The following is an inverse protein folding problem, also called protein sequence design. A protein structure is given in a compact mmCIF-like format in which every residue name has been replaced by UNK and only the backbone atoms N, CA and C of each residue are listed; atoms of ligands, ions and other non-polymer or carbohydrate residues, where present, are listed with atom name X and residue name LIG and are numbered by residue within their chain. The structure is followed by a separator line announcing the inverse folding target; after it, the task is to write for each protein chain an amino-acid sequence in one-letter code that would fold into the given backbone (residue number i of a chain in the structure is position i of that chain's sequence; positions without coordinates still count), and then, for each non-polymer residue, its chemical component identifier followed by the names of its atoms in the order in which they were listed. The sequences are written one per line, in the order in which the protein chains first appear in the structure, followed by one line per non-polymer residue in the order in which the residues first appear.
data_IF_789159904484
#
_entry.id   IF_789159904484
#
_cell.length_a   1.000
_cell.length_b   1.000
_cell.length_c   1.000
_cell.angle_alpha   90.00
_cell.angle_beta   90.00
_cell.angle_gamma   90.00
#
_symmetry.space_group_name_H-M   'P 1'
#
loop_
_entity.id
_entity.type
_entity.pdbx_description
1 polymer ?
#
# COMPACT_ATOMS: atom_id res chain seq x y z
N UNK A 1 -10.21 8.81 7.33
CA UNK A 1 -9.29 8.80 6.68
C UNK A 1 -9.28 9.63 5.51
N UNK A 2 -8.25 11.17 5.74
CA UNK A 2 -8.42 12.00 5.18
C UNK A 2 -7.04 12.55 4.16
N UNK A 3 -7.74 12.75 2.94
CA UNK A 3 -6.99 12.75 1.81
C UNK A 3 -6.73 14.76 1.83
N UNK A 4 -5.77 15.17 1.73
CA UNK A 4 -5.02 16.16 1.54
C UNK A 4 -5.77 17.72 2.50
N UNK A 5 -5.45 18.03 3.11
CA UNK A 5 -5.71 20.06 3.59
C UNK A 5 -4.96 19.91 4.95
N UNK A 6 -3.54 20.42 4.50
CA UNK A 6 -2.82 21.39 5.18
C UNK A 6 -1.45 21.77 5.21
N UNK A 7 -1.08 23.08 5.56
CA UNK A 7 0.58 23.50 5.41
C UNK A 7 1.20 22.98 6.72
N UNK A 8 1.98 21.77 6.11
CA UNK A 8 2.59 21.05 7.18
C UNK A 8 1.88 20.01 7.92
N UNK A 9 1.01 18.87 7.53
CA UNK A 9 0.03 18.30 8.59
C UNK A 9 -0.24 17.20 7.39
N UNK A 10 0.45 15.47 7.46
CA UNK A 10 0.08 14.33 7.26
C UNK A 10 -0.06 14.16 5.41
N UNK A 11 1.27 13.68 5.11
CA UNK A 11 1.35 13.39 3.97
C UNK A 11 0.52 11.79 4.00
N UNK A 12 0.47 11.23 5.31
CA UNK A 12 0.58 9.33 5.67
C UNK A 12 -0.69 8.85 4.67
N UNK A 13 -1.63 9.20 4.53
CA UNK A 13 -3.02 8.84 3.69
C UNK A 13 -2.70 8.10 2.29
N UNK A 14 -2.19 8.78 1.63
CA UNK A 14 -1.54 8.17 0.14
C UNK A 14 -1.21 7.15 0.00
N UNK A 15 0.43 7.09 1.06
CA UNK A 15 1.73 5.96 0.99
C UNK A 15 0.70 4.53 1.61
N UNK A 16 -0.39 4.71 2.50
CA UNK A 16 -1.06 3.95 3.16
C UNK A 16 -1.96 3.03 1.71
N UNK A 17 -2.64 3.93 0.46
CA UNK A 17 -3.04 3.67 0.01
C UNK A 17 -2.48 3.25 -1.07
N UNK A 18 -1.47 3.62 -1.44
CA UNK A 18 -0.10 2.59 -2.25
C UNK A 18 0.03 1.02 -1.80
N UNK A 19 0.06 1.30 -0.19
CA UNK A 19 0.38 -0.39 0.16
C UNK A 19 -0.64 -1.11 0.31
N UNK A 20 -1.66 -0.20 0.09
CA UNK A 20 -3.25 -1.43 0.08
C UNK A 20 -3.68 -1.66 -1.36
N UNK A 21 -2.77 -1.09 -2.59
CA UNK A 21 -3.41 -1.22 -3.63
C UNK A 21 -2.06 -2.44 -4.13
N UNK A 22 -0.93 -2.33 -3.64
CA UNK A 22 -0.04 -2.90 -3.76
C UNK A 22 0.01 -4.57 -3.10
N UNK A 23 -0.94 -4.49 -1.86
CA UNK A 23 -1.27 -5.60 -1.37
C UNK A 23 -2.40 -6.45 -2.11
N UNK A 24 -3.62 -5.82 -2.16
CA UNK A 24 -4.76 -6.54 -3.18
C UNK A 24 -3.69 -6.83 -4.58
N UNK A 25 -2.89 -6.23 -5.49
CA UNK A 25 -2.35 -6.79 -6.45
C UNK A 25 -1.50 -8.10 -6.31
N UNK A 26 -1.09 -7.72 -5.02
CA UNK A 26 -0.17 -9.35 -4.58
C UNK A 26 -0.98 -10.48 -4.39
N UNK A 27 -2.38 -10.44 -3.92
CA UNK A 27 -3.18 -11.43 -3.60
C UNK A 27 -3.87 -11.96 -5.40
N UNK A 28 -4.02 -10.87 -6.23
CA UNK A 28 -4.87 -10.77 -7.02
C UNK A 28 -6.56 -10.69 -7.39
N UNK A 29 -6.50 -9.60 -6.06
CA UNK A 29 -7.63 -8.90 -5.70
C UNK A 29 -7.99 -7.81 -6.44
N UNK A 30 -8.03 -8.01 -8.32
CA UNK A 30 -8.17 -7.03 -8.65
C UNK A 30 -9.49 -6.38 -9.22
N UNK A 31 -10.46 -7.21 -8.15
CA UNK A 31 -12.30 -6.68 -8.02
C UNK A 31 -11.85 -5.60 -7.01
N UNK A 32 -11.22 -5.63 -6.12
CA UNK A 32 -11.35 -4.60 -4.72
C UNK A 32 -10.21 -3.14 -5.43
N UNK A 33 -8.96 -4.26 -5.98
CA UNK A 33 -8.40 -2.61 -6.64
C UNK A 33 -8.97 -1.74 -7.13
N UNK A 34 -10.40 -2.43 -8.17
CA UNK A 34 -10.84 -1.66 -8.85
C UNK A 34 -11.91 -0.84 -8.63
N UNK A 35 -12.60 -1.48 -7.50
CA UNK A 35 -13.50 -0.32 -6.31
C UNK A 35 -13.15 0.37 -5.41
N UNK A 36 -11.56 -0.03 -5.07
CA UNK A 36 -10.92 0.81 -4.28
C UNK A 36 -10.38 2.60 -5.50
N UNK A 37 -9.67 2.52 -6.31
CA UNK A 37 -9.51 2.97 -7.63
C UNK A 37 -10.55 4.10 -7.94
N UNK A 38 -11.60 3.67 -8.17
CA UNK A 38 -13.05 4.17 -8.47
C UNK A 38 -13.54 5.21 -7.32
N UNK A 39 -13.04 4.97 -5.75
CA UNK A 39 -13.35 5.89 -5.22
C UNK A 39 -12.07 6.85 -4.50
N UNK A 40 -10.70 6.55 -4.82
CA UNK A 40 -9.57 7.86 -4.85
C UNK A 40 -9.76 8.52 -6.14
N UNK A 41 -10.14 8.10 -7.31
CA UNK A 41 -9.99 9.07 -8.45
C UNK A 41 -10.62 10.54 -8.32
N UNK A 42 -11.69 10.72 -7.40
CA UNK A 42 -12.23 11.84 -6.79
C UNK A 42 -11.12 12.82 -6.06
N UNK A 43 -10.36 12.16 -5.14
CA UNK A 43 -9.92 13.12 -4.53
C UNK A 43 -8.12 13.28 -5.33
N UNK A 44 -7.65 12.47 -5.84
CA UNK A 44 -6.37 13.02 -6.73
C UNK A 44 -5.70 14.70 -6.91
N UNK A 45 -6.95 15.34 -7.39
CA UNK A 45 -6.90 16.70 -7.79
C UNK A 45 -6.56 17.12 -5.87
N UNK A 46 -6.81 16.80 -5.14
CA UNK A 46 -6.72 17.37 -3.35
C UNK A 46 -5.03 16.97 -2.83
N UNK A 47 -4.27 15.99 -3.68
CA UNK A 47 -3.71 15.92 -3.29
C UNK A 47 -2.29 16.56 -4.11
N UNK A 48 -0.84 16.39 -3.29
CA UNK A 48 0.32 16.45 -4.19
C UNK A 48 0.59 16.29 -5.54
N UNK A 49 1.48 16.47 -6.29
CA UNK A 49 1.29 15.81 -7.81
C UNK A 49 2.51 14.85 -7.70
N UNK A 50 3.12 14.27 -6.39
CA UNK A 50 4.04 13.48 -6.44
C UNK A 50 3.21 12.37 -6.00
N UNK A 51 2.13 12.25 -5.10
CA UNK A 51 1.73 11.68 -4.63
C UNK A 51 0.34 10.62 -5.46
N UNK A 52 -0.01 11.62 -6.31
CA UNK A 52 -1.10 12.03 -7.59
C UNK A 52 -0.28 10.79 -8.62
N UNK A 53 0.67 10.88 -8.80
CA UNK A 53 1.55 10.23 -9.50
C UNK A 53 1.57 8.19 -9.39
N UNK A 54 2.13 8.48 -7.71
CA UNK A 54 2.26 7.42 -7.33
C UNK A 54 1.27 5.89 -6.95
N UNK A 55 -0.40 6.99 -6.70
CA UNK A 55 -1.60 6.56 -6.96
C UNK A 55 -1.81 5.90 -8.23
N UNK A 56 -1.97 6.76 -8.85
CA UNK A 56 -2.33 6.16 -10.45
C UNK A 56 -1.30 5.42 -10.81
N UNK A 57 0.37 5.28 -11.17
CA UNK A 57 0.73 4.14 -10.66
C UNK A 57 0.55 2.90 -10.46
N UNK A 58 0.10 2.69 -8.89
CA UNK A 58 -0.34 1.98 -8.24
C UNK A 58 -1.55 1.52 -8.54
N UNK A 59 -2.84 1.61 -9.19
CA UNK A 59 -3.77 1.40 -9.48
C UNK A 59 -3.94 0.92 -10.81
N UNK A 60 -2.57 1.03 -11.23
CA UNK A 60 -2.35 0.02 -12.60
C UNK A 60 -1.47 -1.14 -12.01
N UNK A 61 -1.29 -1.38 -10.88
CA UNK A 61 -0.02 -2.31 -10.13
C UNK A 61 1.46 -1.88 -10.33
N UNK A 62 1.60 -0.69 -10.98
CA UNK A 62 3.12 -0.19 -11.31
C UNK A 62 3.55 0.01 -9.93
N UNK A 63 4.55 -0.46 -9.35
CA UNK A 63 5.57 0.28 -7.88
C UNK A 63 6.44 0.57 -7.82
N UNK A 64 7.35 1.17 -7.58
CA UNK A 64 8.83 1.65 -7.28
C UNK A 64 9.30 -0.18 -6.66
N UNK A 65 10.58 -0.42 -7.19
CA UNK A 65 11.36 -1.88 -6.79
C UNK A 65 11.41 -1.64 -5.30
N UNK A 66 10.99 -0.49 -4.60
CA UNK A 66 11.33 -1.15 -3.07
C UNK A 66 9.75 -1.91 -2.65
N UNK A 67 9.13 -1.30 -3.24
CA UNK A 67 7.50 -2.06 -3.02
C UNK A 67 7.64 -3.33 -3.32
N UNK A 68 8.23 -3.92 -3.93
CA UNK A 68 8.58 -5.14 -4.60
C UNK A 68 9.44 -6.20 -4.21
N UNK A 69 10.63 -5.63 -3.32
CA UNK A 69 11.50 -6.28 -2.47
C UNK A 69 10.34 -6.55 -0.71
N UNK A 70 9.46 -5.41 -0.66
CA UNK A 70 9.25 -5.44 0.40
C UNK A 70 7.69 -6.23 0.26
N UNK A 71 7.08 -6.72 -0.67
CA UNK A 71 6.65 -7.76 -1.19
C UNK A 71 6.78 -9.39 -0.98
N UNK A 72 8.28 -9.30 -1.56
CA UNK A 72 8.56 -10.40 -1.59
C UNK A 72 9.17 -11.05 -0.36
N UNK A 73 9.83 -9.92 0.32
CA UNK A 73 10.17 -10.30 1.81
C UNK A 73 9.06 -11.03 2.64
N UNK A 74 7.81 -10.41 2.61
CA UNK A 74 6.28 -10.66 3.36
C UNK A 74 5.65 -12.24 2.87
N UNK A 75 6.35 -12.55 1.30
CA UNK A 75 6.16 -13.81 0.90
C UNK A 75 6.99 -14.99 1.33
N UNK A 76 7.76 -14.74 1.84
CA UNK A 76 8.81 -15.36 2.64
C UNK A 76 9.87 -15.80 1.97
N UNK A 77 10.36 -14.78 0.29
CA UNK A 77 11.57 -14.92 0.00
C UNK A 77 12.35 -13.76 0.28
N UNK A 78 12.34 -12.85 1.32
CA UNK A 78 13.37 -11.85 1.52
C UNK A 78 13.64 -11.83 2.84
N UNK A 79 15.00 -11.08 3.14
CA UNK A 79 15.25 -11.01 4.48
C UNK A 79 14.03 -9.54 5.77
N UNK A 80 13.55 -10.29 6.41
CA UNK A 80 12.57 -9.18 7.26
C UNK A 80 13.50 -8.24 7.80
N UNK A 81 14.52 -7.88 8.24
CA UNK A 81 15.16 -6.81 8.75
C UNK A 81 15.71 -6.10 8.17
N UNK A 82 16.76 -6.61 6.63
CA UNK A 82 17.00 -5.97 5.40
C UNK A 82 16.03 -5.25 4.88
N UNK A 83 14.78 -5.02 5.23
CA UNK A 83 13.81 -5.06 4.30
C UNK A 83 13.21 -4.03 5.58
N UNK A 84 12.97 -3.95 6.37
CA UNK A 84 12.50 -3.12 7.43
C UNK A 84 13.34 -1.70 7.60
N UNK A 85 14.98 -2.15 7.62
CA UNK A 85 16.28 -1.27 7.57
C UNK A 85 16.03 -0.34 6.23
N UNK A 86 15.78 -0.98 5.03
CA UNK A 86 15.35 0.12 3.99
C UNK A 86 14.29 1.06 3.84
N UNK A 87 13.64 0.17 4.04
CA UNK A 87 11.96 0.50 4.88
C UNK A 87 11.72 2.04 5.58
N UNK A 88 13.35 2.26 6.46
CA UNK A 88 13.00 3.21 7.55
C UNK A 88 13.80 4.46 6.70
N UNK A 89 14.98 3.92 5.79
CA UNK A 89 15.64 4.87 5.01
C UNK A 89 14.58 5.44 3.87
N UNK A 90 13.54 5.40 3.63
CA UNK A 90 12.77 5.62 2.61
C UNK A 90 12.17 6.86 3.36
N UNK A 91 12.25 8.08 3.86
CA UNK A 91 11.59 9.08 4.45
C UNK A 91 10.90 8.39 5.53
N UNK A 92 10.94 8.42 7.15
CA UNK A 92 10.47 7.70 8.06
C UNK A 92 9.15 7.34 7.90
N UNK A 93 8.03 8.23 7.71
CA UNK A 93 6.38 8.45 7.71
C UNK A 93 6.12 7.52 6.37
N UNK A 94 6.44 7.67 5.18
CA UNK A 94 6.11 7.30 3.88
C UNK A 94 6.21 6.22 3.90
N UNK A 95 7.37 5.30 4.51
CA UNK A 95 7.73 3.76 4.43
C UNK A 95 6.82 3.28 5.44
N UNK A 96 6.66 3.53 6.79
CA UNK A 96 5.87 3.08 7.78
C UNK A 96 4.22 2.98 7.56
N UNK A 97 3.61 4.42 6.60
CA UNK A 97 2.47 4.02 5.90
C UNK A 97 1.92 3.14 4.91
N UNK A 98 3.21 3.53 4.01
CA UNK A 98 2.96 1.87 3.07
C UNK A 98 3.02 0.72 3.46
N UNK A 99 4.00 0.39 4.55
CA UNK A 99 3.90 -1.32 5.11
C UNK A 99 2.61 -1.29 5.74
N UNK A 100 1.93 -0.37 6.87
CA UNK A 100 0.78 -0.48 7.10
C UNK A 100 -0.28 -0.64 6.04
N UNK A 101 -0.14 0.04 4.85
CA UNK A 101 -1.71 -0.37 4.28
C UNK A 101 -1.39 -2.06 3.79
N UNK A 102 -0.10 -2.40 3.41
CA UNK A 102 0.58 -3.78 3.15
C UNK A 102 0.01 -4.58 3.98
N UNK A 103 0.29 -4.42 5.12
CA UNK A 103 0.34 -5.64 6.45
C UNK A 103 -1.41 -5.63 6.53
N UNK A 104 -2.40 -4.21 6.09
CA UNK A 104 -3.38 -4.40 6.49
C UNK A 104 -4.75 -5.63 5.90
N UNK A 105 -3.76 -5.55 4.64
CA UNK A 105 -4.06 -6.39 3.37
C UNK A 105 -4.00 -7.98 3.43
N UNK A 106 -2.43 -7.79 3.99
CA UNK A 106 -1.94 -9.11 4.56
C UNK A 106 -2.99 -9.95 5.47
N UNK A 107 -3.16 -9.37 6.21
CA UNK A 107 -4.25 -9.69 8.19
C UNK A 107 -5.20 -10.14 7.41
N UNK A 108 -5.95 -9.51 6.61
CA UNK A 108 -7.32 -9.48 6.55
C UNK A 108 -7.24 -10.75 5.52
N UNK A 109 -6.19 -10.99 4.40
CA UNK A 109 -6.39 -12.27 3.77
C UNK A 109 -5.71 -13.61 4.72
N UNK A 110 -5.03 -13.23 5.44
CA UNK A 110 -4.94 -14.40 6.57
C UNK A 110 -6.45 -14.80 7.27
N UNK A 111 -7.29 -13.94 7.52
CA UNK A 111 -8.04 -14.57 8.63
C UNK A 111 -9.19 -14.82 7.77
N UNK A 112 -9.15 -15.18 6.51
CA UNK A 112 -10.65 -15.66 5.38
C UNK A 112 -9.82 -17.15 5.38
N UNK A 113 -8.43 -17.25 4.93
CA UNK A 113 -7.82 -18.72 5.15
C UNK A 113 -8.59 -20.04 6.32
N UNK A 114 -7.97 -19.01 7.51
CA UNK A 114 -8.49 -19.55 8.68
C UNK A 114 -10.35 -19.87 8.99
N UNK A 115 -11.18 -19.10 8.11
CA UNK A 115 -12.22 -18.99 8.39
C UNK A 115 -12.90 -20.84 7.30
N UNK A 116 -11.96 -21.01 6.10
CA UNK A 116 -12.09 -21.85 4.82
C UNK A 116 -11.32 -22.69 5.13
N UNK A 117 -10.56 -23.25 6.18
CA UNK A 117 -9.36 -24.45 6.92
C UNK A 117 -10.60 -24.95 7.62
N UNK A 118 -11.71 -24.71 8.28
CA UNK A 118 -12.43 -24.56 9.59
C UNK A 118 -13.95 -25.21 9.00
N UNK A 119 -14.43 -24.85 7.57
CA UNK A 119 -15.63 -25.84 6.80
C UNK A 119 -15.64 -26.38 6.07
#
# INVERSE_FOLDING_TARGET
MTIGAGPGTTPSGDDVIVGILAGLHVFGLLNEVSILARQIVPFLPRTTVASRHYLKAAMQGRFGQHVHDLVDTLAGDGDPDLTLQRASKWGATSGVDLLVGLVSVLAASMNTRSVESAA
#
